data_IF_740422846615
#
_entry.id   IF_740422846615
#
_cell.length_a   1.000
_cell.length_b   1.000
_cell.length_c   1.000
_cell.angle_alpha   90.00
_cell.angle_beta   90.00
_cell.angle_gamma   90.00
#
_symmetry.space_group_name_H-M   'P 1'
#
loop_
_entity.id
_entity.type
_entity.pdbx_description
1 polymer ?
#
# COMPACT_ATOMS: atom_id res chain seq x y z
N UNK A 1 -11.65 -14.01 23.24
CA UNK A 1 -11.38 -12.93 22.25
C UNK A 1 -10.38 -13.77 21.83
N UNK A 2 -10.15 -14.43 20.38
CA UNK A 2 -8.68 -14.64 20.00
C UNK A 2 -7.71 -13.84 19.89
N UNK A 3 -6.48 -13.56 20.52
CA UNK A 3 -5.04 -12.84 20.16
C UNK A 3 -5.35 -12.16 18.81
N UNK A 4 -5.32 -11.30 18.48
CA UNK A 4 -5.08 -10.56 17.10
C UNK A 4 -3.85 -10.75 16.73
N UNK A 5 -3.59 -10.71 15.45
CA UNK A 5 -2.08 -11.25 15.24
C UNK A 5 -1.89 -10.53 13.68
N UNK A 6 -0.56 -10.12 13.25
CA UNK A 6 -0.42 -9.71 12.06
C UNK A 6 -1.11 -10.65 10.34
N UNK A 7 -1.53 -12.22 10.85
CA UNK A 7 -2.40 -12.68 10.39
C UNK A 7 -3.42 -12.90 10.00
N UNK A 8 -4.00 -12.69 11.18
CA UNK A 8 -5.36 -12.38 11.71
C UNK A 8 -6.21 -11.49 12.50
N UNK A 9 -6.20 -10.59 11.84
CA UNK A 9 -6.99 -9.13 12.29
C UNK A 9 -7.92 -8.68 11.13
N UNK A 10 -8.95 -7.98 11.64
CA UNK A 10 -9.55 -6.97 10.88
C UNK A 10 -10.02 -5.94 11.57
N UNK A 11 -10.07 -5.01 9.95
CA UNK A 11 -10.17 -3.51 9.98
C UNK A 11 -11.08 -3.05 11.19
N UNK A 12 -12.34 -3.62 10.86
CA UNK A 12 -13.24 -2.82 11.83
C UNK A 12 -12.83 -3.44 13.39
N UNK A 13 -12.43 -4.69 13.62
CA UNK A 13 -11.94 -4.70 15.22
C UNK A 13 -11.12 -4.27 15.78
N UNK A 14 -9.84 -3.89 14.65
CA UNK A 14 -8.63 -2.25 15.01
C UNK A 14 -9.36 -1.09 15.07
N UNK A 15 -10.52 -0.79 14.48
CA UNK A 15 -10.91 0.38 14.95
C UNK A 15 -12.10 0.91 15.31
N UNK A 16 -12.46 -0.32 16.35
CA UNK A 16 -13.63 -0.15 17.14
C UNK A 16 -12.29 -0.30 18.37
N UNK A 17 -11.38 -0.96 18.72
CA UNK A 17 -10.22 -0.61 20.08
C UNK A 17 -9.67 0.29 19.47
N UNK A 18 -9.26 1.62 18.55
CA UNK A 18 -8.74 2.15 18.22
C UNK A 18 -9.18 3.35 17.46
N UNK A 19 -10.00 4.01 18.31
CA UNK A 19 -10.99 4.77 17.63
C UNK A 19 -10.40 6.31 16.96
N UNK A 20 -9.30 6.47 17.42
CA UNK A 20 -8.55 7.48 16.93
C UNK A 20 -7.35 7.21 15.70
N UNK A 21 -7.57 5.77 15.28
CA UNK A 21 -6.80 5.46 13.90
C UNK A 21 -7.56 6.44 12.91
N UNK A 22 -6.73 6.78 12.04
CA UNK A 22 -7.00 7.47 10.51
C UNK A 22 -7.96 6.35 9.38
N UNK A 23 -8.97 6.76 8.80
CA UNK A 23 -9.98 6.17 8.21
C UNK A 23 -9.70 6.44 6.40
N UNK A 24 -9.39 5.59 5.24
CA UNK A 24 -9.07 5.82 4.24
C UNK A 24 -10.91 5.82 3.55
N UNK A 25 -11.25 6.84 3.18
CA UNK A 25 -12.62 7.23 2.96
C UNK A 25 -13.01 6.12 1.63
N UNK A 26 -13.68 5.36 1.36
CA UNK A 26 -14.18 4.85 0.15
C UNK A 26 -14.33 5.31 -0.75
N UNK A 27 -14.37 6.47 -0.88
CA UNK A 27 -14.95 7.15 -2.12
C UNK A 27 -13.47 8.35 -1.93
N UNK A 28 -12.90 8.72 -2.87
CA UNK A 28 -12.21 9.72 -2.86
C UNK A 28 -12.53 9.98 -4.82
N UNK A 29 -13.36 11.37 -4.38
CA UNK A 29 -13.33 11.90 -5.73
C UNK A 29 -13.82 11.12 -6.97
N UNK A 30 -14.68 9.80 -6.66
CA UNK A 30 -15.55 9.03 -7.75
C UNK A 30 -14.74 7.88 -7.71
N UNK A 31 -13.56 8.06 -6.99
CA UNK A 31 -12.55 6.36 -7.34
C UNK A 31 -12.65 5.51 -5.93
N UNK A 32 -12.37 4.17 -5.41
CA UNK A 32 -12.31 3.37 -4.60
C UNK A 32 -11.39 2.52 -4.61
N UNK A 33 -10.59 1.65 -3.31
CA UNK A 33 -9.34 1.02 -3.44
C UNK A 33 -9.99 -0.39 -3.59
N UNK A 34 -9.24 -1.64 -4.69
CA UNK A 34 -9.55 -2.64 -4.63
C UNK A 34 -8.12 -3.23 -4.40
N UNK A 35 -8.62 -5.27 -4.07
CA UNK A 35 -7.48 -5.55 -3.48
C UNK A 35 -7.03 -6.11 -5.03
N UNK A 36 -5.69 -6.04 -5.03
CA UNK A 36 -5.25 -6.55 -6.58
C UNK A 36 -3.87 -8.10 -6.31
N UNK A 37 -3.77 -8.09 -5.16
CA UNK A 37 -2.55 -8.90 -4.29
C UNK A 37 -3.27 -10.25 -4.19
N UNK A 38 -2.48 -11.73 -3.92
CA UNK A 38 -3.11 -12.79 -3.34
C UNK A 38 -3.00 -12.84 -2.04
N UNK A 39 -2.29 -11.55 -1.29
CA UNK A 39 -3.11 -11.34 0.29
C UNK A 39 -4.50 -10.25 0.38
N UNK A 40 -5.24 -11.16 0.78
CA UNK A 40 -6.97 -10.36 1.29
C UNK A 40 -6.71 -9.15 2.33
N UNK A 41 -5.43 -9.70 2.81
CA UNK A 41 -5.42 -8.81 4.13
C UNK A 41 -3.62 -8.68 4.40
N UNK A 42 -3.30 -7.26 4.92
CA UNK A 42 -1.61 -7.15 5.10
C UNK A 42 -1.48 -6.19 5.97
N UNK A 43 -0.55 -6.11 6.63
CA UNK A 43 0.03 -5.00 7.76
C UNK A 43 1.71 -4.99 7.44
N UNK A 44 1.98 -3.38 8.24
CA UNK A 44 2.91 -3.39 8.41
C UNK A 44 3.48 -1.83 8.77
N UNK A 45 4.45 -1.53 9.11
CA UNK A 45 5.02 -0.19 9.20
C UNK A 45 5.39 0.56 7.65
N UNK A 46 4.78 1.79 7.83
CA UNK A 46 4.71 2.26 5.78
C UNK A 46 6.49 2.95 5.71
N UNK A 47 6.18 3.00 4.61
CA UNK A 47 7.33 3.92 4.22
C UNK A 47 6.27 4.29 2.80
N UNK A 48 6.52 6.01 2.69
CA UNK A 48 5.77 6.81 1.72
C UNK A 48 6.66 7.36 0.53
N UNK A 49 5.98 7.32 -0.20
CA UNK A 49 6.54 8.01 -1.70
C UNK A 49 5.49 8.86 -2.13
N UNK A 50 5.60 9.48 -2.46
CA UNK A 50 4.68 10.62 -3.95
C UNK A 50 5.53 10.83 -5.11
N UNK A 51 4.84 10.74 -5.87
CA UNK A 51 5.08 10.60 -7.34
C UNK A 51 3.63 10.79 -8.71
N UNK A 52 4.49 11.34 -9.83
CA UNK A 52 2.86 11.95 -10.93
C UNK A 52 3.30 11.11 -11.99
N UNK A 53 2.91 10.00 -12.43
CA UNK A 53 2.93 8.99 -13.78
C UNK A 53 4.30 8.61 -13.91
N UNK A 54 5.26 8.09 -12.75
CA UNK A 54 6.71 7.74 -12.61
C UNK A 54 6.63 7.00 -11.93
N UNK A 55 6.91 5.91 -11.90
CA UNK A 55 7.28 4.53 -10.90
C UNK A 55 8.45 4.47 -10.77
N UNK A 56 9.51 5.43 -10.46
CA UNK A 56 11.31 5.28 -10.93
C UNK A 56 11.43 5.00 -9.20
N UNK A 57 10.85 5.81 -8.58
CA UNK A 57 11.19 5.56 -6.82
C UNK A 57 10.52 4.65 -6.63
N UNK A 58 8.99 4.16 -6.49
CA UNK A 58 8.54 2.57 -6.24
C UNK A 58 9.53 1.44 -6.52
N UNK A 59 9.79 1.85 -8.15
CA UNK A 59 10.58 0.45 -8.22
C UNK A 59 11.65 0.61 -7.52
N UNK A 60 12.26 1.20 -7.26
CA UNK A 60 13.80 1.83 -6.76
C UNK A 60 13.63 1.17 -4.91
N UNK A 61 12.77 1.79 -4.10
CA UNK A 61 12.26 0.83 -2.72
C UNK A 61 11.63 -0.38 -2.47
N UNK A 62 11.34 -0.50 -3.80
CA UNK A 62 10.22 -2.36 -4.00
C UNK A 62 11.48 -3.27 -3.99
N UNK A 63 12.69 -2.60 -4.82
CA UNK A 63 13.85 -3.45 -4.81
C UNK A 63 15.11 -3.35 -3.55
N UNK A 64 14.44 -2.49 -2.84
CA UNK A 64 15.29 -2.64 -1.38
C UNK A 64 14.58 -3.62 -0.25
N UNK A 65 15.62 -3.59 0.74
CA UNK A 65 14.77 -4.11 2.01
C UNK A 65 13.58 -3.79 2.57
N UNK A 66 12.77 -4.61 2.17
CA UNK A 66 11.20 -3.89 3.27
C UNK A 66 10.78 -4.51 4.14
N UNK A 67 12.07 -5.28 5.34
CA UNK A 67 11.51 -5.32 6.61
C UNK A 67 11.97 -4.40 7.48
N UNK A 68 11.23 -3.91 8.61
CA UNK A 68 11.83 -3.43 9.58
C UNK A 68 12.99 -3.81 10.84
N UNK A 69 13.18 -3.01 11.54
CA UNK A 69 14.19 -3.36 12.47
C UNK A 69 13.66 -5.30 13.60
N UNK A 70 12.68 -5.74 13.26
CA UNK A 70 12.32 -6.84 14.04
C UNK A 70 12.25 -8.36 12.85
N UNK A 71 12.79 -7.56 11.54
CA UNK A 71 12.66 -8.18 10.45
C UNK A 71 11.44 -8.34 9.56
N UNK A 72 9.94 -7.54 10.05
CA UNK A 72 8.69 -7.84 9.80
C UNK A 72 8.57 -7.22 8.44
N UNK A 73 7.37 -7.46 7.37
CA UNK A 73 7.35 -6.51 6.55
C UNK A 73 6.57 -5.51 6.19
N UNK A 74 7.35 -4.50 6.02
CA UNK A 74 6.69 -3.42 5.75
C UNK A 74 5.62 -2.63 3.92
N UNK A 75 5.07 -2.00 4.27
CA UNK A 75 4.22 -1.37 3.25
C UNK A 75 4.26 -0.10 3.41
N UNK A 76 4.59 -0.52 1.34
CA UNK A 76 4.88 0.89 0.41
C UNK A 76 3.48 1.55 0.33
N UNK A 77 3.20 2.56 0.62
CA UNK A 77 2.50 3.79 0.31
C UNK A 77 2.86 4.79 -0.79
N UNK A 78 1.83 4.37 -1.89
CA UNK A 78 1.98 5.58 -3.09
C UNK A 78 1.14 6.69 -3.19
N UNK A 79 1.71 7.81 -2.98
CA UNK A 79 0.66 8.69 -3.61
C UNK A 79 0.83 8.81 -4.80
N UNK A 80 0.17 8.62 -5.69
CA UNK A 80 0.34 8.90 -7.38
C UNK A 80 -0.50 9.64 -8.03
N UNK A 81 -0.99 10.13 -6.76
CA UNK A 81 -1.84 11.76 -7.08
C UNK A 81 -3.38 11.14 -7.56
N UNK A 82 -3.92 9.97 -7.50
CA UNK A 82 -4.96 9.33 -8.03
C UNK A 82 -4.96 9.37 -9.56
N UNK A 83 -3.74 9.02 -10.34
CA UNK A 83 -4.05 9.46 -12.06
C UNK A 83 -4.47 7.90 -11.98
N UNK A 84 -5.35 8.43 -13.13
CA UNK A 84 -6.08 6.39 -14.20
C UNK A 84 -5.18 6.36 -15.39
N UNK A 85 -4.43 6.66 -15.55
CA UNK A 85 -4.11 7.53 -16.73
C UNK A 85 -2.49 6.61 -17.34
N UNK A 86 -2.02 6.48 -16.14
CA UNK A 86 -1.24 4.71 -16.17
C UNK A 86 -0.62 3.73 -14.48
N UNK A 87 0.10 2.94 -15.34
CA UNK A 87 0.02 2.05 -13.83
C UNK A 87 1.52 2.36 -13.60
N UNK A 88 1.72 2.61 -11.72
CA UNK A 88 2.80 2.81 -11.05
C UNK A 88 3.47 1.42 -10.38
N UNK A 89 2.78 -0.11 -10.62
CA UNK A 89 2.65 -1.02 -9.97
C UNK A 89 2.32 -2.22 -11.14
N UNK A 90 3.10 -3.01 -11.62
CA UNK A 90 2.84 -4.10 -12.25
C UNK A 90 3.57 -5.27 -11.44
N UNK A 91 3.37 -6.77 -12.01
CA UNK A 91 3.92 -8.05 -11.41
C UNK A 91 4.91 -8.21 -11.48
N UNK A 92 6.19 -7.60 -11.76
CA UNK A 92 7.63 -7.86 -11.83
C UNK A 92 8.11 -7.00 -10.63
N UNK A 93 7.87 -6.00 -10.77
CA UNK A 93 7.83 -5.59 -9.40
C UNK A 93 7.46 -5.13 -8.20
N UNK A 94 5.91 -6.17 -8.06
CA UNK A 94 5.33 -6.79 -6.91
C UNK A 94 6.23 -8.11 -6.62
N UNK A 95 6.63 -9.02 -7.54
CA UNK A 95 7.89 -9.91 -7.38
C UNK A 95 8.92 -9.71 -6.89
N UNK A 96 9.26 -8.44 -6.96
CA UNK A 96 10.78 -7.70 -6.36
C UNK A 96 10.28 -6.96 -5.30
N UNK A 97 9.42 -6.91 -4.45
CA UNK A 97 9.00 -6.10 -3.32
C UNK A 97 8.91 -7.79 -2.51
N UNK A 98 8.04 -9.10 -2.88
CA UNK A 98 8.07 -10.12 -2.08
C UNK A 98 9.73 -10.66 -1.97
N UNK A 99 9.98 -10.68 -3.29
CA UNK A 99 11.77 -11.16 -2.93
C UNK A 99 12.50 -10.20 -1.68
N UNK A 100 12.31 -8.89 -1.55
CA UNK A 100 12.82 -8.22 -0.93
C UNK A 100 11.91 -8.27 1.21
N UNK A 101 11.14 -9.00 0.85
CA UNK A 101 10.33 -9.00 2.21
C UNK A 101 9.40 -7.88 2.49
N UNK A 102 8.92 -7.22 1.82
CA UNK A 102 7.85 -6.33 1.85
C UNK A 102 6.70 -6.95 2.06
N UNK A 103 5.36 -6.28 2.92
CA UNK A 103 4.27 -7.43 3.03
C UNK A 103 3.55 -6.53 1.98
N UNK A 104 3.04 -5.61 1.58
CA UNK A 104 2.24 -4.54 0.62
C UNK A 104 2.66 -3.88 -0.05
N UNK A 105 2.03 -3.18 -0.52
CA UNK A 105 1.96 -1.84 -1.33
C UNK A 105 0.23 -1.26 -1.16
N UNK A 106 0.22 0.05 -1.29
CA UNK A 106 -1.07 0.63 -1.22
C UNK A 106 -0.74 1.94 -2.27
N UNK A 107 -1.40 2.08 -3.18
CA UNK A 107 -1.19 2.54 -4.76
C UNK A 107 -2.55 3.51 -4.80
N UNK A 108 -2.35 4.99 -4.31
CA UNK A 108 -3.24 6.42 -4.57
C UNK A 108 -3.23 6.50 -6.30
N UNK A 109 -3.38 5.51 -6.94
CA UNK A 109 -3.33 5.28 -8.56
C UNK A 109 -3.40 3.88 -9.01
N UNK A 110 -3.39 3.73 -10.10
CA UNK A 110 -3.60 2.32 -11.34
C UNK A 110 -2.82 1.46 -10.56
N UNK A 111 -2.18 0.15 -11.19
CA UNK A 111 -1.93 -0.65 -11.23
C UNK A 111 -2.02 -1.81 -12.77
N UNK A 112 -1.01 -2.61 -13.03
CA UNK A 112 -1.22 -3.75 -14.25
C UNK A 112 -0.93 -4.90 -14.11
N UNK A 113 -1.34 -6.17 -14.68
CA UNK A 113 -0.80 -7.65 -15.12
C UNK A 113 -1.40 -8.31 -13.34
N UNK A 114 -2.66 -7.79 -13.56
CA UNK A 114 -3.82 -7.84 -12.10
C UNK A 114 -3.67 -9.44 -11.90
N UNK A 115 -3.48 -10.17 -13.00
CA UNK A 115 -4.26 -11.56 -12.95
C UNK A 115 -3.31 -12.38 -12.48
N UNK A 116 -1.86 -11.61 -13.02
CA UNK A 116 -1.11 -12.68 -12.04
C UNK A 116 -0.42 -12.03 -11.08
N UNK A 117 -0.53 -10.71 -10.59
CA UNK A 117 -0.76 -10.35 -9.08
C UNK A 117 -1.43 -10.65 -8.25
N UNK A 118 -2.55 -11.65 -8.43
CA UNK A 118 -3.63 -12.25 -7.91
C UNK A 118 -3.26 -13.04 -7.20
N UNK A 119 -2.11 -13.70 -7.98
CA UNK A 119 -1.81 -15.12 -7.31
C UNK A 119 -0.22 -14.97 -6.05
N UNK A 120 0.10 -13.69 -6.15
CA UNK A 120 1.35 -13.47 -5.69
C UNK A 120 1.28 -13.23 -3.99
N UNK A 121 2.34 -13.34 -3.57
CA UNK A 121 1.99 -13.67 -2.13
C UNK A 121 2.20 -12.11 -1.71
N UNK A 122 1.50 -11.18 -1.85
CA UNK A 122 1.96 -9.81 -1.18
C UNK A 122 0.39 -9.35 -1.66
N UNK A 123 0.33 -7.76 -0.14
CA UNK A 123 -1.01 -7.12 -0.17
C UNK A 123 -0.79 -6.32 -1.28
N UNK A 124 -1.72 -5.62 -2.28
CA UNK A 124 -1.89 -5.02 -2.84
C UNK A 124 -3.37 -4.17 -3.06
N UNK A 125 -3.47 -3.32 -2.75
CA UNK A 125 -4.22 -2.25 -2.50
C UNK A 125 -4.12 -1.10 -4.31
N UNK A 126 -4.99 -0.80 -4.71
CA UNK A 126 -5.50 0.27 -6.05
C UNK A 126 -6.41 0.86 -6.36
N UNK A 127 -6.68 2.50 -6.84
CA UNK A 127 -7.90 2.45 -7.13
C UNK A 127 -8.58 1.92 -8.42
N UNK A 128 -7.42 0.95 -9.31
CA UNK A 128 -7.89 0.44 -10.77
C UNK A 128 -6.62 0.06 -11.15
N UNK A 129 -6.80 -0.45 -12.35
CA UNK A 129 -6.34 -1.30 -13.41
C UNK A 129 -6.17 -0.74 -14.95
N UNK A 130 -4.74 -0.58 -15.42
CA UNK A 130 -5.10 0.01 -16.78
C UNK A 130 -3.55 -0.84 -17.25
N UNK A 131 -3.57 -0.75 -18.90
CA UNK A 131 -2.83 -1.48 -19.42
C UNK A 131 -1.33 -0.81 -19.68
N UNK A 132 -1.17 0.61 -19.54
CA UNK A 132 -0.43 1.13 -19.78
C UNK A 132 0.63 1.49 -18.60
N UNK A 133 1.61 1.02 -18.84
CA UNK A 133 3.26 1.24 -17.90
C UNK A 133 3.01 2.95 -17.93
N UNK A 134 3.75 3.41 -16.63
CA UNK A 134 4.49 4.78 -16.22
C UNK A 134 5.58 5.05 -17.50
N UNK A 135 5.94 6.35 -17.14
CA UNK A 135 7.47 6.97 -17.65
C UNK A 135 8.39 6.69 -17.16
N UNK A 136 9.14 6.35 -16.49
CA UNK A 136 10.41 6.59 -15.41
C UNK A 136 11.22 7.64 -16.39
N UNK A 137 11.55 8.35 -15.58
CA UNK A 137 12.16 10.02 -15.42
C UNK A 137 12.77 10.08 -14.68
N UNK A 138 13.14 9.23 -13.05
CA UNK A 138 13.26 9.60 -12.44
C UNK A 138 12.92 10.44 -11.00
N UNK A 139 11.37 10.78 -11.53
CA UNK A 139 10.77 11.85 -10.67
C UNK A 139 9.88 10.58 -9.74
N UNK A 140 10.14 12.05 -8.24
CA UNK A 140 9.38 11.65 -7.07
C UNK A 140 9.99 12.03 -5.35
N UNK A 141 9.53 12.01 -4.87
CA UNK A 141 9.70 12.13 -3.21
C UNK A 141 9.64 10.95 -2.59
N UNK A 142 10.50 10.42 -1.78
CA UNK A 142 10.87 9.72 -0.86
C UNK A 142 10.48 10.10 0.88
N UNK A 143 9.41 9.61 2.10
CA UNK A 143 10.18 9.90 2.73
C UNK A 143 9.43 11.19 3.33
N UNK A 144 8.37 11.18 2.62
CA UNK A 144 7.45 12.94 3.13
C UNK A 144 6.40 12.79 3.84
N UNK A 145 5.36 13.49 3.86
CA UNK A 145 4.10 13.57 4.19
C UNK A 145 2.96 13.04 2.88
N UNK A 146 2.52 12.74 3.04
CA UNK A 146 1.30 12.33 1.93
C UNK A 146 0.15 12.57 2.27
N UNK A 147 -1.13 12.79 1.53
CA UNK A 147 -2.34 12.74 2.09
C UNK A 147 -3.44 11.97 1.00
N UNK A 148 -3.91 11.54 1.60
CA UNK A 148 -5.48 11.01 0.62
C UNK A 148 -6.49 10.37 1.22
N UNK A 149 -7.42 10.44 0.67
CA UNK A 149 -8.43 9.67 1.47
C UNK A 149 -8.96 10.43 2.97
N UNK A 150 -8.91 11.51 3.18
CA UNK A 150 -9.04 11.60 4.79
C UNK A 150 -7.90 11.34 5.58
N UNK A 151 -6.69 10.97 4.95
CA UNK A 151 -5.11 10.54 5.77
C UNK A 151 -4.63 11.58 5.46
N UNK A 152 -3.38 11.40 6.49
CA UNK A 152 -2.41 11.72 6.50
C UNK A 152 -0.84 10.97 7.19
N UNK A 153 -0.37 10.66 6.21
CA UNK A 153 0.85 9.66 6.44
C UNK A 153 1.98 10.18 6.37
N UNK A 154 2.97 9.80 7.42
CA UNK A 154 4.45 9.32 7.49
C UNK A 154 4.99 8.47 7.47
N UNK A 155 6.12 8.01 7.04
CA UNK A 155 6.76 6.66 7.02
C UNK A 155 7.09 6.67 8.59
N UNK A 156 7.04 5.60 9.24
CA UNK A 156 7.02 4.60 10.85
C UNK A 156 6.19 4.61 11.02
N UNK A 157 4.82 5.37 10.15
CA UNK A 157 3.19 4.79 10.62
C UNK A 157 2.96 3.53 10.53
N UNK A 158 1.80 3.06 10.85
CA UNK A 158 0.98 2.10 10.46
C UNK A 158 -0.21 1.47 9.82
N UNK A 159 0.12 1.22 8.72
CA UNK A 159 -1.60 0.70 7.88
C UNK A 159 -1.44 -0.48 8.26
N UNK A 160 -3.05 -0.78 8.06
CA UNK A 160 -4.02 -2.20 8.28
C UNK A 160 -5.01 -2.01 6.97
N UNK A 161 -5.13 -3.08 6.33
CA UNK A 161 -5.81 -3.24 5.30
C UNK A 161 -6.53 -4.76 4.98
N UNK A 162 -7.81 -4.44 4.72
CA UNK A 162 -8.21 -5.67 4.35
C UNK A 162 -9.93 -5.77 3.48
N UNK A 163 -10.07 -6.49 3.33
CA UNK A 163 -11.68 -6.07 2.61
C UNK A 163 -12.60 -5.14 2.81
N UNK A 164 -12.30 -4.70 3.96
CA UNK A 164 -13.28 -3.41 4.46
C UNK A 164 -12.87 -2.24 4.15
N UNK A 165 -11.39 -2.05 4.22
CA UNK A 165 -10.77 -1.01 4.24
C UNK A 165 -9.46 -0.98 4.49
N UNK A 166 -9.18 0.33 4.62
CA UNK A 166 -7.55 0.87 4.65
C UNK A 166 -8.18 1.78 6.08
N UNK A 167 -7.25 1.33 7.16
CA UNK A 167 -6.53 2.21 8.41
C UNK A 167 -5.14 2.53 8.53
N UNK A 168 -4.93 3.63 9.31
CA UNK A 168 -3.66 4.16 9.66
C UNK A 168 -3.59 4.53 11.34
N UNK A 169 -2.47 4.21 11.95
CA UNK A 169 -2.18 4.48 13.03
C UNK A 169 -0.86 5.10 13.43
N UNK A 170 -0.46 5.73 14.01
CA UNK A 170 0.86 6.39 14.74
C UNK A 170 1.94 5.35 15.50
N UNK A 171 0.63 4.23 15.90
CA UNK A 171 1.77 3.37 16.33
C UNK A 171 1.12 1.75 16.16
N UNK A 172 1.82 0.81 16.00
CA UNK A 172 1.48 -0.80 15.89
C UNK A 172 0.14 -1.01 16.99
N UNK A 173 -0.92 -1.36 16.31
CA UNK A 173 -2.25 -2.17 17.01
C UNK A 173 -2.26 -3.53 17.46
N UNK A 174 -1.09 -4.18 17.08
CA UNK A 174 -1.06 -5.30 16.96
C UNK A 174 -0.05 -5.81 16.68
#
# INVERSE_FOLDING_TARGET
>A
MTEMTKTNFVTCDLLDANPESQVCLPNIEGKSFYSFGGKDKFCGEIVTVKCFEDNSRVKELLNSDGRDSNGEGKILVVDGGGSMRCALLGDMIAQSAIDNGWAGVVVYGCVRDVDDMAQMDIGVMALGCIPRKSTRRGEGQTDIEISFGDMTLNSGMYVYADNNGIIASDKPLI
#
